data_IF_786062739852
#
_entry.id   IF_786062739852
#
_cell.length_a   1.000
_cell.length_b   1.000
_cell.length_c   1.000
_cell.angle_alpha   90.00
_cell.angle_beta   90.00
_cell.angle_gamma   90.00
#
_symmetry.space_group_name_H-M   'P 1'
#
loop_
_entity.id
_entity.type
_entity.pdbx_description
1 polymer ?
#
# COMPACT_ATOMS: atom_id res chain seq x y z
N UNK A 1 9.07 10.08 3.71
CA UNK A 1 9.46 8.68 2.73
C UNK A 1 7.96 8.67 1.53
N UNK A 2 7.82 7.96 0.59
CA UNK A 2 7.02 8.14 0.18
C UNK A 2 7.13 6.02 -0.22
N UNK A 3 6.61 5.10 0.42
CA UNK A 3 7.02 3.86 0.63
C UNK A 3 5.83 3.51 -0.53
N UNK A 4 6.64 3.78 -2.02
CA UNK A 4 5.88 3.30 -3.33
C UNK A 4 5.54 1.95 -3.03
N UNK A 5 4.34 1.10 -2.65
CA UNK A 5 3.89 -0.19 -2.75
C UNK A 5 3.81 -0.89 -3.84
N UNK A 6 4.25 -1.65 -4.57
CA UNK A 6 4.16 -2.64 -5.76
C UNK A 6 3.43 -3.26 -5.90
N UNK A 7 2.34 -3.37 -7.04
CA UNK A 7 1.63 -4.87 -7.16
C UNK A 7 2.73 -6.29 -7.24
N UNK A 8 2.78 -7.29 -6.50
CA UNK A 8 3.73 -8.73 -6.67
C UNK A 8 3.07 -9.14 -7.89
N UNK A 9 2.52 -8.85 -8.79
CA UNK A 9 2.16 -9.21 -10.12
C UNK A 9 2.12 -8.67 -11.59
N UNK A 10 1.90 -7.54 -10.98
CA UNK A 10 2.57 -6.49 -12.55
C UNK A 10 3.40 -5.75 -12.08
N UNK A 11 4.25 -5.08 -11.02
CA UNK A 11 4.73 -4.35 -10.41
C UNK A 11 4.38 -2.92 -10.51
N UNK A 12 3.26 -2.64 -11.00
CA UNK A 12 2.06 -1.40 -10.77
C UNK A 12 2.46 -0.93 -9.89
N UNK A 13 2.84 0.56 -9.43
CA UNK A 13 1.77 1.27 -8.10
C UNK A 13 0.45 0.87 -7.95
N UNK A 14 0.51 0.54 -6.54
CA UNK A 14 -1.02 0.13 -6.05
C UNK A 14 -1.06 1.60 -5.71
N UNK A 15 -2.16 2.05 -5.59
CA UNK A 15 -3.21 2.79 -5.14
C UNK A 15 -3.07 2.96 -3.16
N UNK A 16 -2.77 4.02 -2.63
CA UNK A 16 -2.69 3.39 -1.16
C UNK A 16 -4.11 3.77 -0.03
N UNK A 17 -3.83 2.57 0.42
CA UNK A 17 -5.34 2.41 1.29
C UNK A 17 -4.96 1.73 2.93
N UNK A 18 -5.57 2.22 3.57
CA UNK A 18 -5.21 1.48 5.62
C UNK A 18 -5.54 0.40 5.39
N UNK A 19 -5.87 -0.30 4.51
CA UNK A 19 -6.39 -1.67 5.17
C UNK A 19 -5.71 -2.53 3.82
N UNK A 20 -6.49 -2.17 2.51
CA UNK A 20 -6.12 -2.99 1.30
C UNK A 20 -5.62 -2.10 0.20
N UNK A 21 -4.77 -2.56 -0.56
CA UNK A 21 -3.93 -1.23 -1.49
C UNK A 21 -4.50 -2.34 -2.70
N UNK A 22 -5.24 -1.12 -4.03
CA UNK A 22 -5.75 -1.59 -5.31
C UNK A 22 -4.28 -1.22 -6.23
N UNK A 23 -4.55 -2.08 -6.88
CA UNK A 23 -3.34 -1.73 -8.87
C UNK A 23 -4.52 -1.42 -9.66
N UNK A 24 -4.59 -0.38 -10.34
CA UNK A 24 -5.19 0.38 -11.68
C UNK A 24 -5.05 -0.74 -12.33
N UNK A 25 -3.94 -1.17 -12.70
CA UNK A 25 -3.30 -1.87 -14.04
C UNK A 25 -4.45 -3.29 -14.05
N UNK A 26 -4.18 -4.35 -12.98
CA UNK A 26 -4.36 -5.08 -12.73
C UNK A 26 -5.65 -5.53 -11.98
N UNK A 27 -6.70 -5.22 -11.58
CA UNK A 27 -7.54 -4.37 -10.54
C UNK A 27 -7.73 -5.49 -9.24
N UNK A 28 -6.37 -5.62 -8.66
CA UNK A 28 -6.46 -6.49 -7.76
C UNK A 28 -6.11 -5.60 -6.26
N UNK A 29 -7.01 -6.19 -5.52
CA UNK A 29 -6.70 -5.95 -3.88
C UNK A 29 -5.55 -6.83 -3.91
N UNK A 30 -4.82 -6.38 -2.34
CA UNK A 30 -3.30 -6.47 -1.91
C UNK A 30 -3.89 -6.11 -0.67
N UNK A 31 -3.66 -7.19 0.24
CA UNK A 31 -3.39 -6.80 1.74
C UNK A 31 -2.69 -5.59 2.45
N UNK A 32 -2.62 -4.71 2.75
CA UNK A 32 -1.67 -4.06 3.58
C UNK A 32 -0.24 -4.91 4.66
N UNK A 33 -1.23 -5.93 4.98
CA UNK A 33 -0.14 -7.13 5.69
C UNK A 33 0.87 -8.03 4.61
N UNK A 34 0.12 -8.13 3.81
CA UNK A 34 0.86 -8.81 2.33
C UNK A 34 1.69 -8.25 1.93
N UNK A 35 2.10 -7.04 2.48
CA UNK A 35 2.76 -5.99 1.44
C UNK A 35 3.97 -6.19 2.79
N UNK A 36 4.85 -6.20 2.55
CA UNK A 36 6.57 -6.40 3.50
C UNK A 36 6.54 -4.59 3.89
N UNK A 37 5.43 -4.25 4.04
CA UNK A 37 5.68 -2.67 4.41
C UNK A 37 5.60 -2.39 6.10
N UNK A 38 7.37 -2.27 6.51
CA UNK A 38 7.33 -1.95 7.85
C UNK A 38 6.24 -0.81 8.24
N UNK A 39 5.26 -1.80 9.42
CA UNK A 39 4.13 -0.60 9.74
C UNK A 39 4.92 0.81 9.95
N UNK A 40 5.10 1.79 9.69
CA UNK A 40 5.59 3.01 10.49
C UNK A 40 3.99 3.90 10.70
N UNK A 41 3.92 4.07 12.25
CA UNK A 41 2.88 4.58 12.12
C UNK A 41 3.03 5.93 11.88
N UNK A 42 1.84 6.31 11.47
CA UNK A 42 1.74 7.84 11.01
C UNK A 42 1.89 8.59 12.29
N UNK A 43 2.70 9.67 12.60
CA UNK A 43 2.53 10.52 13.76
C UNK A 43 1.27 10.78 13.65
N UNK A 44 0.27 10.73 15.14
CA UNK A 44 -1.13 11.13 14.85
C UNK A 44 -0.49 13.15 15.03
N UNK A 45 -1.03 13.76 13.81
CA UNK A 45 -1.18 14.82 13.96
C UNK A 45 -2.19 15.12 14.76
N UNK A 46 -1.35 15.73 16.50
CA UNK A 46 -2.64 16.22 17.76
C UNK A 46 -2.91 17.33 16.71
N UNK A 47 -4.38 17.65 16.86
CA UNK A 47 -4.83 18.73 16.53
C UNK A 47 -4.56 19.83 17.38
#
# INVERSE_FOLDING_TARGET
MKTSTRCPRCEHELDEGPIMYRCAHCRRAVYAADLENEYVPRPRVAA
#
